data_IF_548440982123
#
_entry.id   IF_548440982123
#
_cell.length_a   1.000
_cell.length_b   1.000
_cell.length_c   1.000
_cell.angle_alpha   90.00
_cell.angle_beta   90.00
_cell.angle_gamma   90.00
#
_symmetry.space_group_name_H-M   'P 1'
#
loop_
_entity.id
_entity.type
_entity.pdbx_description
1 polymer ?
#
# COMPACT_ATOMS: atom_id res chain seq x y z
N UNK A 1 -12.97 35.36 25.98
CA UNK A 1 -13.43 33.64 26.86
C UNK A 1 -14.26 32.87 26.24
N UNK A 2 -15.54 33.16 26.51
CA UNK A 2 -17.04 32.32 26.25
C UNK A 2 -16.96 31.70 24.45
N UNK A 3 -15.72 32.61 23.41
CA UNK A 3 -15.77 31.80 22.59
C UNK A 3 -14.76 30.39 21.99
N UNK A 4 -13.73 30.49 23.47
CA UNK A 4 -12.60 29.50 23.56
C UNK A 4 -13.26 28.37 24.03
N UNK A 5 -14.19 28.61 25.04
CA UNK A 5 -14.91 27.42 25.72
C UNK A 5 -16.17 26.47 24.70
N UNK A 6 -16.23 27.01 23.73
CA UNK A 6 -17.46 26.92 23.14
C UNK A 6 -16.57 25.76 21.47
N UNK A 7 -15.66 26.47 21.20
CA UNK A 7 -14.99 25.54 20.17
C UNK A 7 -13.92 24.13 20.88
N UNK A 8 -14.00 24.62 22.31
CA UNK A 8 -12.94 22.96 23.00
C UNK A 8 -14.48 22.32 23.12
N UNK A 9 -15.09 22.82 23.62
CA UNK A 9 -17.12 21.99 23.61
C UNK A 9 -17.02 21.06 22.13
N UNK A 10 -16.64 21.80 21.12
CA UNK A 10 -17.19 21.11 19.94
C UNK A 10 -16.22 20.29 19.62
N UNK A 11 -14.93 20.62 19.64
CA UNK A 11 -13.88 19.62 19.69
C UNK A 11 -14.00 18.40 20.33
N UNK A 12 -14.14 18.28 21.93
CA UNK A 12 -14.82 17.01 22.58
C UNK A 12 -15.75 16.08 22.27
N UNK A 13 -16.79 17.13 22.11
CA UNK A 13 -17.94 16.12 21.53
C UNK A 13 -17.92 15.01 20.31
N UNK A 14 -17.33 15.95 19.32
CA UNK A 14 -16.48 15.37 17.98
C UNK A 14 -15.75 14.12 18.20
N UNK A 15 -15.22 14.15 19.14
CA UNK A 15 -14.32 13.16 19.76
C UNK A 15 -14.73 12.01 20.59
N UNK A 16 -15.74 12.20 21.25
CA UNK A 16 -16.71 11.94 21.93
C UNK A 16 -17.31 10.82 20.91
N UNK A 17 -18.48 11.18 19.76
CA UNK A 17 -18.79 11.05 18.74
C UNK A 17 -18.17 9.85 17.84
N UNK A 18 -17.15 10.40 17.47
CA UNK A 18 -15.52 9.48 16.76
C UNK A 18 -15.46 8.50 17.42
N UNK A 19 -15.26 8.15 19.10
CA UNK A 19 -14.93 6.86 19.35
C UNK A 19 -16.31 5.94 19.64
N UNK A 20 -17.36 6.43 18.93
CA UNK A 20 -18.59 5.84 19.37
C UNK A 20 -19.09 5.12 17.92
N UNK A 21 -18.49 5.70 17.47
CA UNK A 21 -18.99 5.43 16.07
C UNK A 21 -20.02 6.53 14.95
N UNK A 22 -20.08 7.19 15.59
CA UNK A 22 -21.94 8.44 16.17
C UNK A 22 -21.43 9.42 15.20
N UNK A 23 -20.64 9.84 14.02
CA UNK A 23 -19.82 10.85 13.35
C UNK A 23 -21.27 10.97 12.86
N UNK A 24 -21.75 12.85 13.36
CA UNK A 24 -23.04 13.83 12.61
C UNK A 24 -22.62 14.27 11.53
N UNK A 25 -23.74 13.71 10.18
CA UNK A 25 -23.31 14.00 8.81
C UNK A 25 -22.67 15.57 8.58
N UNK A 26 -22.53 15.36 7.35
CA UNK A 26 -21.71 16.92 7.03
C UNK A 26 -23.19 17.89 6.98
N UNK A 27 -24.34 17.44 6.67
CA UNK A 27 -25.50 18.49 6.71
C UNK A 27 -25.92 18.81 8.21
N UNK A 28 -25.78 17.90 9.34
CA UNK A 28 -25.67 18.20 10.65
C UNK A 28 -24.86 19.17 11.76
N UNK A 29 -23.45 19.36 10.72
CA UNK A 29 -22.40 19.88 11.40
C UNK A 29 -22.77 21.20 10.58
N UNK A 30 -23.36 21.29 9.16
CA UNK A 30 -23.32 22.73 8.91
C UNK A 30 -24.54 23.81 9.72
N UNK A 31 -25.90 22.71 10.24
CA UNK A 31 -26.74 23.53 11.25
C UNK A 31 -26.19 24.48 12.27
N UNK A 32 -24.78 23.66 13.03
CA UNK A 32 -23.99 23.95 13.96
C UNK A 32 -23.10 25.65 13.93
N UNK A 33 -23.06 25.77 12.66
CA UNK A 33 -22.48 27.36 12.36
C UNK A 33 -22.79 28.19 11.47
N UNK A 34 -22.75 29.31 12.17
CA UNK A 34 -23.50 30.43 11.47
C UNK A 34 -22.93 30.67 10.01
N UNK A 35 -23.95 30.52 8.97
CA UNK A 35 -23.55 30.32 7.45
C UNK A 35 -22.73 31.57 6.65
N UNK A 36 -22.02 32.48 7.15
CA UNK A 36 -21.40 33.66 7.44
C UNK A 36 -19.79 32.95 7.53
N UNK A 37 -19.48 32.40 8.48
CA UNK A 37 -18.19 31.36 9.16
C UNK A 37 -17.96 30.24 7.80
N UNK A 38 -19.39 29.27 7.60
CA UNK A 38 -19.24 28.59 6.35
C UNK A 38 -18.49 28.79 4.95
N UNK A 39 -19.23 29.81 4.73
CA UNK A 39 -19.07 30.48 2.95
C UNK A 39 -17.18 30.81 3.32
N UNK A 40 -16.86 31.36 4.48
CA UNK A 40 -15.33 32.16 4.33
C UNK A 40 -14.66 30.73 4.03
N UNK A 41 -14.50 29.80 4.71
CA UNK A 41 -14.06 29.02 5.24
C UNK A 41 -13.88 27.84 3.63
N UNK A 42 -15.13 27.37 2.64
CA UNK A 42 -15.53 27.32 1.62
C UNK A 42 -14.66 27.38 0.80
N UNK A 43 -14.53 29.37 0.77
CA UNK A 43 -14.05 29.68 -0.29
C UNK A 43 -12.24 29.57 -0.37
N UNK A 44 -12.03 29.91 0.49
CA UNK A 44 -10.73 29.46 1.21
C UNK A 44 -9.96 27.96 0.82
N UNK A 45 -11.40 26.66 1.05
CA UNK A 45 -10.63 25.67 0.49
C UNK A 45 -10.74 25.52 -0.47
N UNK A 46 -11.25 25.91 -1.26
CA UNK A 46 -12.28 26.14 -2.94
C UNK A 46 -10.50 26.44 -3.49
N UNK A 47 -10.17 27.23 -3.38
CA UNK A 47 -9.15 28.16 -3.58
C UNK A 47 -7.76 27.24 -3.25
N UNK A 48 -7.70 26.89 -2.10
CA UNK A 48 -6.48 25.88 -2.01
C UNK A 48 -7.08 24.34 -2.60
N UNK A 49 -7.61 23.68 -3.16
CA UNK A 49 -7.73 22.76 -3.98
C UNK A 49 -7.86 23.35 -5.40
N UNK A 50 -8.01 24.01 -5.81
CA UNK A 50 -8.22 24.59 -6.91
C UNK A 50 -6.47 25.26 -7.48
N UNK A 51 -6.25 25.67 -6.36
CA UNK A 51 -4.14 25.42 -6.84
C UNK A 51 -3.41 24.23 -6.38
N UNK A 52 -4.44 23.57 -5.45
CA UNK A 52 -3.54 21.93 -5.64
C UNK A 52 -3.97 21.41 -7.04
N UNK A 53 -5.35 21.05 -7.60
CA UNK A 53 -5.48 20.89 -8.94
C UNK A 53 -4.92 21.39 -10.08
N UNK A 54 -4.24 22.66 -9.97
CA UNK A 54 -3.47 23.60 -10.84
C UNK A 54 -2.28 22.75 -11.12
N UNK A 55 -1.84 21.95 -10.20
CA UNK A 55 0.00 21.56 -10.17
C UNK A 55 -0.49 19.74 -10.22
N UNK A 56 -1.76 19.52 -10.18
CA UNK A 56 -1.57 17.87 -11.17
C UNK A 56 -1.78 17.96 -12.53
N UNK A 57 -0.35 17.79 -12.99
CA UNK A 57 0.00 17.08 -14.11
C UNK A 57 -0.78 16.12 -14.65
N UNK A 58 -1.56 16.04 -15.63
CA UNK A 58 -2.21 14.88 -16.32
C UNK A 58 -1.00 13.99 -16.53
N UNK A 59 -0.62 12.49 -15.60
CA UNK A 59 -0.51 11.78 -16.00
C UNK A 59 -1.25 10.64 -16.41
N UNK A 60 -0.56 10.40 -17.68
CA UNK A 60 -0.97 9.62 -18.78
C UNK A 60 -0.30 8.27 -18.53
N UNK A 61 -1.82 7.16 -18.02
CA UNK A 61 -1.69 5.98 -17.57
C UNK A 61 -1.09 5.46 -18.97
N UNK A 62 -0.29 4.80 -19.03
CA UNK A 62 0.50 4.12 -20.51
C UNK A 62 0.66 2.66 -20.21
N UNK A 63 0.13 1.80 -20.96
CA UNK A 63 -0.04 0.35 -20.52
C UNK A 63 1.28 -0.28 -20.59
N UNK A 64 2.11 -0.85 -19.80
CA UNK A 64 3.76 -0.51 -19.63
C UNK A 64 4.08 -1.82 -21.05
N UNK A 65 3.34 -3.11 -20.64
CA UNK A 65 3.94 -4.26 -21.80
C UNK A 65 2.83 -5.28 -21.53
N UNK A 66 3.14 -6.16 -23.26
CA UNK A 66 2.28 -7.21 -23.54
C UNK A 66 2.94 -8.74 -22.99
N UNK A 67 1.74 -9.37 -22.27
CA UNK A 67 2.18 -10.65 -22.57
C UNK A 67 1.95 -11.65 -23.23
N UNK A 68 3.36 -11.91 -23.99
CA UNK A 68 3.49 -12.83 -25.15
C UNK A 68 2.41 -14.02 -25.13
N UNK A 69 1.85 -14.95 -23.89
CA UNK A 69 0.89 -15.46 -23.78
C UNK A 69 -0.80 -15.14 -24.16
N UNK A 70 -0.94 -13.80 -24.11
CA UNK A 70 -2.03 -13.28 -23.83
C UNK A 70 -1.92 -12.31 -25.43
N UNK A 71 -1.79 -12.07 -26.48
CA UNK A 71 -2.62 -11.20 -27.26
C UNK A 71 -3.66 -10.21 -26.88
N UNK A 72 -3.42 -9.16 -27.02
CA UNK A 72 -4.75 -8.27 -26.90
C UNK A 72 -5.57 -8.89 -28.40
N UNK A 73 -6.35 -9.89 -28.05
CA UNK A 73 -7.46 -9.65 -29.22
C UNK A 73 -8.50 -8.77 -28.93
N UNK A 74 -8.27 -7.42 -29.44
CA UNK A 74 -8.67 -5.87 -29.68
C UNK A 74 -10.34 -6.33 -29.00
N UNK A 75 -10.29 -5.70 -27.72
CA UNK A 75 -11.18 -4.94 -26.96
C UNK A 75 -12.12 -4.26 -27.55
N UNK A 76 -12.71 -4.07 -28.12
CA UNK A 76 -13.39 -2.57 -29.00
C UNK A 76 -14.28 -2.40 -28.38
N UNK A 77 -14.94 -3.04 -27.15
CA UNK A 77 -16.41 -2.10 -26.79
C UNK A 77 -16.18 -1.47 -25.07
N UNK A 78 -15.13 -1.95 -24.83
CA UNK A 78 -14.73 -1.13 -23.50
C UNK A 78 -13.77 -0.77 -23.15
N UNK A 79 -13.57 0.32 -22.18
CA UNK A 79 -12.50 1.04 -21.87
C UNK A 79 -12.33 0.84 -20.06
N UNK A 80 -10.96 0.39 -20.02
CA UNK A 80 -10.78 0.25 -18.40
C UNK A 80 -9.31 1.75 -18.44
N UNK A 81 -9.74 2.71 -17.34
CA UNK A 81 -8.83 3.60 -16.42
C UNK A 81 -9.15 3.73 -15.69
N UNK A 82 -7.87 4.51 -15.11
CA UNK A 82 -7.56 4.69 -13.64
C UNK A 82 -7.75 5.73 -13.32
N UNK A 83 -8.52 6.22 -12.06
CA UNK A 83 -9.07 7.68 -12.23
C UNK A 83 -9.00 8.06 -10.85
N UNK A 84 -8.60 8.92 -9.78
CA UNK A 84 -8.84 9.35 -8.43
C UNK A 84 -9.11 7.67 -7.70
N UNK A 85 -7.91 6.88 -7.37
CA UNK A 85 -7.48 5.95 -6.88
C UNK A 85 -8.93 4.88 -6.96
N UNK A 86 -9.52 4.90 -8.31
CA UNK A 86 -10.34 4.05 -8.87
C UNK A 86 -10.12 3.49 -10.30
N UNK A 87 -10.44 2.41 -10.53
CA UNK A 87 -10.56 1.44 -11.24
C UNK A 87 -11.97 1.85 -12.09
N UNK A 88 -11.83 2.37 -13.58
CA UNK A 88 -12.85 3.08 -13.94
C UNK A 88 -13.30 2.25 -15.69
N UNK A 89 -14.24 1.58 -15.19
CA UNK A 89 -14.34 0.64 -16.84
C UNK A 89 -15.84 0.52 -17.16
N UNK A 90 -15.93 1.07 -18.64
CA UNK A 90 -16.60 1.82 -19.59
C UNK A 90 -17.17 0.90 -20.74
N UNK A 91 -18.44 0.68 -21.16
CA UNK A 91 -18.49 0.40 -22.26
C UNK A 91 -19.57 -0.16 -22.63
N UNK A 92 -19.87 -0.74 -24.34
CA UNK A 92 -21.19 -0.66 -24.83
C UNK A 92 -21.46 -2.25 -24.83
N UNK A 93 -22.44 -2.98 -24.94
CA UNK A 93 -22.86 -4.14 -25.53
C UNK A 93 -22.93 -3.62 -26.92
N UNK A 94 -22.24 -4.13 -28.04
CA UNK A 94 -22.38 -4.45 -29.43
C UNK A 94 -22.85 -4.96 -30.38
N UNK A 95 -23.89 -4.87 -31.29
CA UNK A 95 -24.22 -5.90 -32.45
C UNK A 95 -23.29 -6.77 -33.04
N UNK A 96 -22.07 -6.08 -33.48
CA UNK A 96 -21.09 -6.61 -34.33
C UNK A 96 -19.94 -7.47 -34.08
N UNK A 97 -19.62 -8.18 -33.08
CA UNK A 97 -19.54 -9.04 -32.51
C UNK A 97 -20.13 -10.44 -31.93
N UNK A 98 -19.20 -11.89 -31.74
CA UNK A 98 -20.08 -12.57 -30.78
C UNK A 98 -20.95 -12.24 -29.46
N UNK A 99 -20.83 -11.00 -29.18
CA UNK A 99 -20.98 -10.10 -27.68
C UNK A 99 -22.25 -9.37 -27.55
N UNK A 100 -23.60 -9.55 -28.16
CA UNK A 100 -24.73 -9.06 -27.75
C UNK A 100 -25.55 -9.86 -26.91
N UNK A 101 -25.08 -11.36 -26.36
CA UNK A 101 -25.60 -12.69 -26.35
C UNK A 101 -25.52 -12.67 -25.00
N UNK A 102 -24.40 -11.66 -24.02
CA UNK A 102 -23.62 -11.62 -22.87
C UNK A 102 -24.75 -11.12 -21.55
N UNK A 103 -24.75 -11.52 -20.80
CA UNK A 103 -25.21 -10.96 -19.65
C UNK A 103 -24.78 -9.88 -18.87
N UNK A 104 -23.30 -9.68 -19.20
CA UNK A 104 -22.38 -9.09 -18.51
C UNK A 104 -20.72 -9.01 -18.45
N UNK A 105 -20.28 -8.50 -18.24
CA UNK A 105 -18.56 -8.64 -17.87
C UNK A 105 -18.04 -9.54 -16.39
N UNK A 106 -16.78 -10.36 -16.79
CA UNK A 106 -16.04 -10.08 -15.70
C UNK A 106 -15.16 -9.66 -15.68
N UNK A 107 -14.41 -9.06 -14.66
CA UNK A 107 -13.23 -8.36 -14.42
C UNK A 107 -12.41 -9.08 -13.17
N UNK A 108 -11.31 -9.79 -13.25
CA UNK A 108 -10.36 -10.39 -12.81
C UNK A 108 -9.16 -9.33 -11.86
N UNK A 109 -9.76 -8.46 -11.14
CA UNK A 109 -8.30 -7.66 -10.98
C UNK A 109 -7.33 -7.94 -9.69
N UNK A 110 -6.29 -7.95 -10.22
CA UNK A 110 -5.19 -8.37 -9.05
C UNK A 110 -4.21 -6.77 -8.95
N UNK A 111 -4.65 -6.74 -7.41
CA UNK A 111 -3.39 -5.74 -6.88
C UNK A 111 -1.97 -6.52 -5.88
N UNK A 112 -1.04 -6.61 -6.97
CA UNK A 112 -0.52 -7.24 -6.31
C UNK A 112 0.52 -6.49 -4.83
N UNK A 113 0.35 -5.45 -4.72
CA UNK A 113 0.85 -4.68 -3.60
C UNK A 113 0.09 -4.92 -2.53
N UNK A 114 -0.87 -5.26 -2.48
CA UNK A 114 -1.86 -5.76 -1.04
C UNK A 114 -2.23 -7.06 -1.29
N UNK A 115 -1.74 -7.66 -2.09
CA UNK A 115 -1.85 -9.25 -2.10
C UNK A 115 -3.35 -9.40 -2.44
N UNK A 116 -4.50 -8.85 -3.20
CA UNK A 116 -6.22 -9.30 -3.15
C UNK A 116 -5.80 -9.28 -4.63
N UNK A 117 -6.89 -10.07 -4.69
CA UNK A 117 -7.48 -10.93 -6.21
C UNK A 117 -8.92 -10.21 -5.84
N UNK A 118 -9.53 -9.82 -6.66
CA UNK A 118 -10.82 -9.84 -6.99
C UNK A 118 -11.34 -10.02 -8.20
N UNK A 119 -12.94 -10.46 -8.06
CA UNK A 119 -13.70 -11.18 -9.24
C UNK A 119 -14.72 -10.55 -9.09
N UNK A 120 -15.24 -9.10 -9.97
CA UNK A 120 -16.19 -9.10 -9.87
C UNK A 120 -17.27 -9.12 -11.67
N UNK A 121 -18.49 -9.25 -10.80
CA UNK A 121 -19.72 -9.43 -12.43
C UNK A 121 -20.42 -7.78 -12.21
N UNK A 122 -20.29 -7.68 -13.41
CA UNK A 122 -20.68 -6.11 -14.01
C UNK A 122 -22.06 -6.63 -14.69
N UNK A 123 -23.07 -6.57 -14.82
CA UNK A 123 -24.32 -6.75 -15.44
C UNK A 123 -24.48 -5.49 -16.65
N UNK A 124 -25.07 -6.11 -17.56
CA UNK A 124 -25.51 -4.86 -18.78
C UNK A 124 -26.79 -5.17 -18.86
N UNK A 125 -27.38 -4.56 -19.23
CA UNK A 125 -28.98 -3.80 -19.86
C UNK A 125 -28.38 -3.94 -21.55
N UNK A 126 -29.34 -4.05 -22.48
CA UNK A 126 -29.21 -4.36 -24.00
C UNK A 126 -29.25 -2.75 -24.42
N UNK A 127 -28.25 -2.54 -24.96
CA UNK A 127 -27.62 -1.32 -25.77
C UNK A 127 -27.42 -0.24 -24.70
N UNK A 128 -27.40 -0.51 -23.63
CA UNK A 128 -27.08 0.55 -22.67
C UNK A 128 -25.22 0.63 -22.59
N UNK A 129 -24.89 1.91 -22.38
CA UNK A 129 -23.05 2.01 -22.20
C UNK A 129 -23.39 2.21 -20.43
N UNK A 130 -22.82 1.05 -20.19
CA UNK A 130 -22.38 1.32 -18.64
C UNK A 130 -21.07 1.84 -18.03
N UNK A 131 -20.88 1.84 -17.08
CA UNK A 131 -19.57 2.57 -15.94
C UNK A 131 -19.76 2.01 -15.02
N UNK A 132 -18.89 1.26 -14.74
CA UNK A 132 -18.58 0.63 -13.38
C UNK A 132 -17.02 1.40 -12.57
N UNK A 133 -17.12 1.38 -10.89
CA UNK A 133 -15.95 1.84 -10.33
C UNK A 133 -15.39 0.66 -9.18
N UNK A 134 -14.65 0.73 -9.42
CA UNK A 134 -13.91 -0.22 -8.54
C UNK A 134 -12.45 0.66 -7.48
N UNK A 135 -13.06 0.44 -6.76
CA UNK A 135 -12.12 1.21 -5.57
C UNK A 135 -10.84 0.27 -5.23
N UNK A 136 -9.73 0.91 -5.63
CA UNK A 136 -8.31 0.28 -5.97
C UNK A 136 -8.13 0.29 -4.11
N UNK A 137 -7.25 -0.67 -3.42
CA UNK A 137 -6.39 -0.70 -2.27
C UNK A 137 -5.15 0.50 -2.29
N UNK A 138 -4.56 0.77 -3.17
CA UNK A 138 -3.53 1.64 -3.15
C UNK A 138 -3.67 2.38 -4.72
N UNK A 139 -3.11 3.26 -4.20
CA UNK A 139 -2.75 4.33 -5.67
C UNK A 139 -1.63 4.74 -6.22
N UNK A 140 -0.93 3.73 -5.54
CA UNK A 140 1.09 3.11 -6.05
C UNK A 140 1.12 1.70 -6.18
N UNK A 141 1.52 1.07 -7.37
CA UNK A 141 1.46 -0.16 -7.24
C UNK A 141 0.84 -0.58 -8.76
N UNK A 142 1.15 -1.72 -9.60
CA UNK A 142 0.65 -2.55 -10.24
C UNK A 142 -0.40 -2.73 -9.70
N UNK A 143 -1.04 -2.93 -11.04
CA UNK A 143 -2.49 -3.21 -11.05
C UNK A 143 -2.67 -4.30 -12.42
N UNK A 144 -2.89 -5.27 -12.52
CA UNK A 144 -3.45 -6.53 -13.31
C UNK A 144 -4.82 -6.49 -13.56
N UNK A 145 -5.44 -6.27 -14.69
CA UNK A 145 -6.91 -6.53 -14.97
C UNK A 145 -6.88 -7.61 -16.32
N UNK A 146 -7.71 -8.52 -15.93
CA UNK A 146 -8.06 -9.25 -16.72
C UNK A 146 -9.58 -9.31 -17.35
N UNK A 147 -10.17 -9.26 -18.02
CA UNK A 147 -11.60 -9.47 -18.60
C UNK A 147 -12.45 -10.44 -19.58
N UNK A 148 -12.98 -10.80 -19.06
CA UNK A 148 -14.20 -12.02 -19.67
C UNK A 148 -15.66 -11.30 -19.72
N UNK A 149 -16.49 -12.53 -19.94
CA UNK A 149 -17.92 -12.09 -20.58
C UNK A 149 -18.76 -13.04 -19.72
N UNK A 150 -20.17 -13.24 -18.82
CA UNK A 150 -20.42 -14.16 -18.47
C UNK A 150 -22.26 -14.18 -19.24
N UNK A 151 -22.71 -15.44 -19.20
CA UNK A 151 -24.10 -16.07 -19.29
C UNK A 151 -24.50 -16.92 -18.77
N UNK A 152 -25.58 -16.06 -18.29
CA UNK A 152 -26.56 -16.70 -17.48
C UNK A 152 -27.02 -18.08 -17.55
N UNK A 153 -26.46 -19.30 -16.75
CA UNK A 153 -26.94 -20.63 -16.93
C UNK A 153 -25.46 -20.99 -17.34
N UNK A 154 -24.79 -20.31 -17.52
CA UNK A 154 -23.06 -20.89 -18.22
C UNK A 154 -22.21 -21.13 -17.02
N UNK A 155 -21.39 -21.57 -16.78
CA UNK A 155 -20.14 -21.45 -16.03
C UNK A 155 -19.46 -20.84 -16.26
N UNK A 156 -18.59 -19.90 -15.95
CA UNK A 156 -17.43 -19.31 -16.24
C UNK A 156 -16.17 -19.87 -16.56
N UNK A 157 -15.24 -19.76 -17.31
CA UNK A 157 -13.85 -20.29 -17.42
C UNK A 157 -12.58 -18.98 -17.24
N UNK A 158 -12.30 -18.96 -16.22
CA UNK A 158 -11.65 -18.19 -15.59
C UNK A 158 -10.23 -17.89 -16.85
N UNK A 159 -9.83 -18.86 -17.28
CA UNK A 159 -8.52 -19.40 -18.07
C UNK A 159 -8.68 -19.16 -19.37
N UNK A 160 -10.36 -18.11 -20.19
CA UNK A 160 -10.48 -17.79 -21.03
C UNK A 160 -10.85 -16.21 -21.11
N UNK A 161 -9.82 -15.47 -21.06
CA UNK A 161 -10.10 -14.28 -20.43
C UNK A 161 -9.84 -13.82 -21.74
N UNK A 162 -11.18 -12.73 -22.45
CA UNK A 162 -11.08 -12.15 -23.73
C UNK A 162 -9.97 -10.25 -23.63
N UNK A 163 -9.66 -10.49 -22.50
CA UNK A 163 -8.69 -9.11 -22.42
C UNK A 163 -7.58 -9.31 -21.49
N UNK A 164 -6.67 -8.24 -21.43
CA UNK A 164 -5.42 -8.40 -20.42
C UNK A 164 -4.90 -6.57 -20.40
N UNK A 165 -4.95 -6.39 -18.84
CA UNK A 165 -4.04 -4.94 -19.33
C UNK A 165 -3.55 -4.42 -17.49
N UNK A 166 -2.07 -4.30 -17.81
CA UNK A 166 -1.67 -3.95 -16.65
C UNK A 166 -1.35 -2.16 -16.60
N UNK A 167 -1.94 -1.87 -15.70
CA UNK A 167 -1.38 -0.24 -14.93
C UNK A 167 -0.53 0.03 -13.85
N UNK A 168 0.49 0.48 -14.35
CA UNK A 168 1.72 0.91 -13.32
C UNK A 168 0.99 2.29 -12.56
N UNK A 169 0.79 2.26 -11.43
CA UNK A 169 0.07 3.40 -10.40
C UNK A 169 1.54 4.69 -10.15
N UNK A 170 1.17 5.66 -10.46
CA UNK A 170 2.01 6.42 -9.59
C UNK A 170 1.75 7.36 -8.53
N UNK A 171 0.27 7.44 -8.50
CA UNK A 171 -0.15 8.31 -7.54
C UNK A 171 -0.05 8.11 -5.66
N UNK A 172 1.55 8.85 -5.38
CA UNK A 172 1.95 8.29 -4.40
C UNK A 172 3.54 8.17 -4.33
N UNK A 173 4.09 7.77 -2.94
CA UNK A 173 5.43 7.35 -2.90
C UNK A 173 5.46 6.34 -2.52
N UNK A 174 5.72 5.38 -3.31
CA UNK A 174 5.84 3.78 -3.04
C UNK A 174 6.37 3.28 -2.14
N UNK A 175 7.63 4.09 -1.67
CA UNK A 175 8.33 3.51 -0.38
C UNK A 175 8.30 4.51 0.86
N UNK A 176 6.84 5.08 0.90
CA UNK A 176 6.16 5.57 1.58
C UNK A 176 4.90 4.56 2.16
N UNK A 177 4.57 4.43 1.28
CA UNK A 177 2.82 4.16 1.54
C UNK A 177 3.06 2.45 2.01
N UNK A 178 2.78 1.73 2.44
CA UNK A 178 1.96 0.37 3.07
C UNK A 178 2.51 -0.83 2.22
N UNK A 179 2.63 -1.65 2.19
CA UNK A 179 2.36 -2.85 1.51
C UNK A 179 1.23 -4.44 1.92
N UNK A 180 1.21 -5.24 1.33
CA UNK A 180 1.16 -6.32 1.68
C UNK A 180 1.93 -7.08 3.43
N UNK A 181 3.41 -6.28 2.78
CA UNK A 181 4.29 -7.35 4.07
C UNK A 181 4.71 -6.24 4.88
N UNK A 182 4.72 -4.96 4.08
CA UNK A 182 5.08 -3.74 5.03
C UNK A 182 3.81 -3.06 5.32
N UNK A 183 3.33 -3.05 6.67
CA UNK A 183 1.86 -2.75 6.92
C UNK A 183 2.39 -1.54 7.82
N UNK A 184 2.91 -0.11 7.30
CA UNK A 184 2.95 0.49 7.72
C UNK A 184 1.92 1.77 7.98
N UNK A 185 1.20 1.28 8.20
CA UNK A 185 -0.42 2.11 8.41
C UNK A 185 -1.18 1.18 9.56
N UNK A 186 -0.93 0.30 9.93
CA UNK A 186 -1.16 -0.54 11.24
C UNK A 186 -0.95 0.04 12.61
N UNK A 187 -2.12 0.00 12.95
CA UNK A 187 -2.30 0.91 14.46
C UNK A 187 -0.95 0.98 15.25
N UNK A 188 -0.51 -0.93 15.47
CA UNK A 188 0.11 -1.37 16.72
C UNK A 188 1.82 -0.69 16.14
N UNK A 189 2.03 -1.09 14.91
CA UNK A 189 3.10 -0.63 13.99
C UNK A 189 3.30 0.89 14.49
N UNK A 190 2.30 1.89 13.95
CA UNK A 190 2.52 3.50 14.23
C UNK A 190 2.34 3.07 15.81
N UNK A 191 2.06 2.86 16.97
CA UNK A 191 2.41 3.36 18.16
C UNK A 191 3.31 3.09 18.42
N UNK A 192 4.34 1.93 18.21
CA UNK A 192 5.40 1.59 18.25
C UNK A 192 6.14 2.38 17.86
N UNK A 193 5.50 2.76 16.54
CA UNK A 193 6.42 4.04 15.68
C UNK A 193 6.85 5.30 16.38
N UNK A 194 6.19 5.67 16.88
CA UNK A 194 5.06 6.98 17.78
C UNK A 194 6.19 7.29 19.04
N UNK A 195 6.20 5.57 19.39
CA UNK A 195 6.98 5.82 21.11
C UNK A 195 8.92 5.69 20.90
N UNK A 196 9.27 4.73 19.62
CA UNK A 196 10.49 4.62 19.42
C UNK A 196 10.98 6.17 19.28
N UNK A 197 10.70 6.91 18.52
CA UNK A 197 11.01 8.20 17.68
C UNK A 197 10.64 9.50 18.73
N UNK A 198 9.90 9.04 20.02
CA UNK A 198 9.70 10.19 20.88
C UNK A 198 10.51 10.83 21.39
N UNK A 199 10.87 12.30 21.27
CA UNK A 199 11.94 13.42 21.43
C UNK A 199 12.71 13.00 20.25
N UNK A 200 12.35 12.44 19.15
CA UNK A 200 13.92 12.64 18.01
C UNK A 200 13.49 13.64 17.19
N UNK A 201 14.77 14.58 16.77
CA UNK A 201 14.24 15.46 15.60
C UNK A 201 14.58 15.56 14.42
N UNK A 202 15.50 14.48 13.95
CA UNK A 202 15.43 14.48 13.09
C UNK A 202 15.85 12.89 11.98
N UNK A 203 15.63 12.57 10.87
CA UNK A 203 15.24 11.29 10.44
C UNK A 203 16.50 10.69 10.77
N UNK A 204 17.70 11.33 10.75
CA UNK A 204 18.58 10.21 11.42
C UNK A 204 18.39 9.61 12.35
N UNK A 205 17.95 10.92 13.70
CA UNK A 205 18.09 10.31 14.86
C UNK A 205 16.94 9.40 15.09
N UNK A 206 15.63 9.09 14.34
CA UNK A 206 14.78 8.80 14.01
C UNK A 206 14.98 7.03 13.62
N UNK A 207 15.78 7.09 12.47
CA UNK A 207 16.14 6.03 11.66
C UNK A 207 16.93 4.94 12.98
N UNK A 208 18.00 5.64 13.40
CA UNK A 208 18.62 4.69 14.19
C UNK A 208 18.20 4.24 15.40
N UNK A 209 16.76 4.99 15.89
CA UNK A 209 16.39 4.44 17.00
C UNK A 209 15.58 3.32 16.80
N UNK A 210 14.68 3.48 15.24
CA UNK A 210 14.07 1.92 14.75
C UNK A 210 15.30 1.41 14.80
N UNK A 211 16.12 1.25 14.08
CA UNK A 211 17.13 0.54 13.23
C UNK A 211 17.60 -0.42 14.89
N UNK A 212 17.75 0.59 15.65
CA UNK A 212 18.54 0.06 17.35
C UNK A 212 17.33 -1.24 17.43
N UNK A 213 15.91 -0.50 18.00
CA UNK A 213 15.11 -1.18 18.41
C UNK A 213 14.64 -2.79 17.82
N UNK A 214 14.63 -2.62 16.12
CA UNK A 214 14.76 -3.80 15.27
C UNK A 214 15.67 -4.64 16.01
N UNK A 215 16.67 -4.24 16.25
CA UNK A 215 18.19 -5.51 15.90
C UNK A 215 18.11 -6.00 17.61
N UNK A 216 17.43 -5.04 18.60
CA UNK A 216 17.12 -5.24 19.90
C UNK A 216 16.31 -6.28 20.31
N UNK A 217 15.49 -6.32 19.32
CA UNK A 217 13.99 -6.67 19.70
C UNK A 217 13.09 -8.12 19.31
N UNK A 218 14.18 -8.42 17.78
CA UNK A 218 14.09 -9.90 17.21
C UNK A 218 14.95 -10.30 16.79
N UNK A 219 14.91 -11.53 17.20
CA UNK A 219 15.53 -12.75 17.15
C UNK A 219 15.76 -13.60 15.72
N UNK A 220 17.05 -13.84 15.57
CA UNK A 220 17.28 -14.72 13.86
C UNK A 220 16.58 -16.42 14.38
N UNK A 221 15.68 -16.92 13.19
CA UNK A 221 15.19 -17.84 13.90
C UNK A 221 16.17 -18.98 12.83
N UNK A 222 17.75 -19.04 13.35
CA UNK A 222 18.46 -19.83 12.67
C UNK A 222 17.57 -21.33 12.44
N UNK A 223 17.25 -22.24 13.10
CA UNK A 223 16.88 -23.39 12.66
C UNK A 223 16.49 -23.44 10.93
N UNK A 224 15.71 -22.36 10.99
CA UNK A 224 14.70 -22.37 9.58
C UNK A 224 15.50 -21.33 8.32
N UNK A 225 17.07 -21.61 8.56
CA UNK A 225 18.14 -20.86 7.44
C UNK A 225 17.72 -21.67 6.25
N UNK A 226 18.13 -23.19 6.76
CA UNK A 226 18.09 -23.95 5.08
C UNK A 226 16.57 -24.79 4.98
N UNK A 227 15.67 -24.31 5.49
CA UNK A 227 14.47 -24.81 5.24
C UNK A 227 13.78 -24.79 3.83
N UNK A 228 13.74 -25.68 3.63
CA UNK A 228 12.96 -25.55 2.01
C UNK A 228 12.07 -24.79 1.29
N UNK A 229 11.33 -24.24 2.36
CA UNK A 229 10.15 -23.32 2.59
C UNK A 229 9.51 -22.80 3.79
N UNK A 230 10.56 -21.72 4.44
CA UNK A 230 10.55 -21.43 5.15
C UNK A 230 9.33 -20.47 5.30
N UNK A 231 8.45 -20.19 6.72
CA UNK A 231 7.42 -19.47 6.60
C UNK A 231 7.71 -17.80 6.39
N UNK A 232 6.92 -17.35 5.91
CA UNK A 232 6.81 -15.84 5.43
C UNK A 232 6.42 -14.85 6.16
N UNK A 233 6.78 -14.12 7.01
CA UNK A 233 6.86 -13.23 8.05
C UNK A 233 6.53 -11.43 7.86
N UNK A 234 5.30 -10.69 7.60
CA UNK A 234 4.97 -9.69 7.54
C UNK A 234 5.31 -8.88 8.73
N UNK A 235 5.52 -7.87 8.31
CA UNK A 235 6.30 -6.79 9.43
C UNK A 235 5.43 -6.81 10.47
N UNK A 236 3.70 -6.63 10.42
CA UNK A 236 2.67 -7.21 11.43
C UNK A 236 2.89 -8.58 12.48
N UNK A 237 3.49 -9.75 11.57
CA UNK A 237 3.67 -10.61 12.27
C UNK A 237 4.85 -11.00 13.31
N UNK A 238 6.51 -10.25 12.35
CA UNK A 238 7.54 -10.34 12.61
C UNK A 238 7.32 -9.45 14.31
N UNK A 239 6.73 -8.59 13.78
CA UNK A 239 6.55 -7.65 16.05
C UNK A 239 5.92 -8.18 16.78
N UNK A 240 4.77 -9.63 15.98
CA UNK A 240 4.20 -10.10 17.10
C UNK A 240 5.12 -11.57 17.62
N UNK A 241 5.70 -12.05 16.83
CA UNK A 241 6.55 -13.30 16.92
C UNK A 241 7.91 -12.87 17.33
N UNK A 242 8.48 -11.77 17.10
CA UNK A 242 9.83 -11.59 17.87
C UNK A 242 10.95 -12.72 16.87
N UNK A 243 10.63 -13.73 16.43
CA UNK A 243 11.90 -14.53 15.85
C UNK A 243 11.51 -14.94 14.47
N UNK A 244 12.01 -14.55 13.45
CA UNK A 244 12.04 -14.78 11.83
C UNK A 244 13.36 -14.76 11.35
N UNK A 245 13.54 -14.72 9.98
CA UNK A 245 14.76 -14.64 9.12
C UNK A 245 14.60 -13.21 8.65
N UNK A 246 15.29 -12.73 8.12
CA UNK A 246 15.80 -11.91 7.58
C UNK A 246 15.21 -11.35 6.71
N UNK A 247 13.94 -11.65 5.78
CA UNK A 247 12.90 -10.98 5.30
C UNK A 247 11.74 -10.63 6.34
N UNK A 248 11.68 -10.67 7.25
CA UNK A 248 10.79 -10.30 8.47
C UNK A 248 11.49 -9.05 9.12
N UNK A 249 12.74 -8.79 9.26
CA UNK A 249 13.52 -7.62 9.79
C UNK A 249 13.77 -6.94 9.23
N UNK A 250 14.05 -7.07 7.64
CA UNK A 250 13.39 -5.99 6.49
C UNK A 250 12.04 -5.03 6.30
N UNK A 251 11.06 -6.32 6.53
CA UNK A 251 10.11 -5.69 6.58
C UNK A 251 9.49 -4.82 7.81
N UNK A 252 9.87 -4.85 8.68
CA UNK A 252 9.61 -4.49 9.69
C UNK A 252 10.12 -3.58 10.06
N UNK A 253 11.75 -3.25 9.50
CA UNK A 253 12.06 -2.06 9.90
C UNK A 253 11.57 -0.91 8.73
N UNK A 254 11.17 -1.40 7.55
CA UNK A 254 10.51 -0.32 6.47
C UNK A 254 9.13 0.10 6.59
N UNK A 255 8.35 -0.98 7.73
CA UNK A 255 7.14 -0.61 8.37
C UNK A 255 7.08 0.58 9.20
N UNK A 256 8.13 0.25 9.94
CA UNK A 256 8.29 1.75 10.98
C UNK A 256 8.96 2.75 10.73
N UNK A 257 9.96 2.58 9.30
CA UNK A 257 10.57 3.63 8.81
C UNK A 257 9.53 4.80 8.20
N UNK A 258 8.80 3.65 7.34
CA UNK A 258 7.50 4.42 6.81
C UNK A 258 6.53 5.10 7.68
N UNK A 259 5.96 4.40 8.62
CA UNK A 259 4.95 5.11 9.73
C UNK A 259 5.93 6.66 10.37
N UNK A 260 7.15 6.50 10.12
CA UNK A 260 7.62 7.68 10.57
C UNK A 260 7.66 8.62 9.55
N UNK A 261 6.99 8.43 8.33
CA UNK A 261 6.96 9.92 7.04
C UNK A 261 9.11 9.77 6.61
N UNK A 262 9.34 8.12 6.71
CA UNK A 262 11.03 8.31 6.13
C UNK A 262 10.58 6.85 5.10
N UNK A 263 11.11 7.29 3.63
CA UNK A 263 11.53 6.75 2.53
C UNK A 263 11.61 5.52 2.51
N UNK A 264 11.83 4.20 2.62
CA UNK A 264 12.24 2.75 3.06
C UNK A 264 12.06 1.67 1.65
N UNK A 265 12.99 1.13 1.89
CA UNK A 265 12.88 -0.13 0.88
C UNK A 265 13.02 -1.48 1.46
N UNK A 266 12.58 -2.81 0.79
CA UNK A 266 13.15 -3.69 1.24
C UNK A 266 14.14 -4.32 -0.15
N UNK A 267 15.04 -4.62 0.21
CA UNK A 267 16.14 -5.11 -0.86
C UNK A 267 16.53 -6.44 -0.38
N UNK A 268 16.86 -7.03 -1.55
CA UNK A 268 17.33 -8.61 -1.72
C UNK A 268 18.78 -8.84 -2.47
N UNK A 269 19.45 -9.90 -1.46
CA UNK A 269 20.46 -10.44 -3.01
C UNK A 269 21.49 -11.79 -1.90
N UNK A 270 22.19 -12.63 -2.66
CA UNK A 270 22.64 -13.73 -2.20
C UNK A 270 21.96 -14.50 -1.00
N UNK A 271 20.53 -14.66 -1.05
CA UNK A 271 19.51 -15.81 -0.43
C UNK A 271 19.23 -14.48 1.42
N UNK A 272 19.71 -12.97 1.09
CA UNK A 272 19.71 -12.49 2.24
C UNK A 272 18.27 -10.79 1.85
N UNK A 273 17.91 -10.51 2.67
CA UNK A 273 17.11 -9.07 2.84
C UNK A 273 17.43 -8.05 3.56
N UNK A 274 17.32 -7.35 3.61
CA UNK A 274 17.71 -5.84 4.06
C UNK A 274 16.78 -4.28 3.98
N UNK A 275 17.67 -3.44 4.25
CA UNK A 275 17.19 -2.11 3.55
C UNK A 275 18.18 -1.13 2.97
N UNK A 276 17.22 -0.38 2.40
CA UNK A 276 17.79 1.50 2.11
C UNK A 276 17.01 2.06 2.26
N UNK A 277 17.45 2.93 3.55
CA UNK A 277 16.52 3.96 4.01
C UNK A 277 17.16 5.17 3.72
N UNK A 278 15.85 6.29 3.36
CA UNK A 278 16.55 7.64 2.78
C UNK A 278 16.68 8.70 3.33
N UNK A 279 18.09 8.72 3.72
CA UNK A 279 18.39 9.95 4.87
C UNK A 279 18.96 11.32 4.58
N UNK A 280 19.00 12.44 4.45
CA UNK A 280 19.52 13.30 4.04
C UNK A 280 19.40 13.47 2.53
N UNK A 281 18.35 12.69 1.84
CA UNK A 281 18.28 13.06 0.43
C UNK A 281 19.04 11.82 -0.50
N UNK A 282 19.89 10.68 0.28
CA UNK A 282 20.46 9.86 0.13
C UNK A 282 20.02 8.60 0.35
N UNK A 283 20.00 7.71 -0.46
CA UNK A 283 19.79 6.12 0.00
C UNK A 283 21.25 5.49 0.65
N UNK A 284 20.45 4.87 2.04
CA UNK A 284 22.09 4.25 3.16
C UNK A 284 21.03 2.96 3.38
N UNK A 285 22.16 2.08 3.15
CA UNK A 285 22.28 1.03 3.26
C UNK A 285 21.88 0.62 5.01
N UNK A 286 21.09 -0.42 5.70
CA UNK A 286 20.67 -0.73 6.69
C UNK A 286 20.24 -2.39 7.20
N UNK A 287 20.77 -2.95 7.60
CA UNK A 287 20.51 -4.31 8.21
C UNK A 287 20.73 -4.83 9.67
N UNK A 288 19.29 -4.57 9.90
CA UNK A 288 18.94 -5.23 11.28
C UNK A 288 18.93 -7.03 11.72
N UNK A 289 19.17 -7.24 10.09
CA UNK A 289 19.19 -8.70 10.73
C UNK A 289 20.92 -8.79 11.28
N UNK A 290 21.87 -8.52 10.26
CA UNK A 290 23.10 -8.87 10.91
C UNK A 290 23.82 -7.91 11.82
N UNK A 291 22.82 -6.47 12.39
CA UNK A 291 22.84 -5.95 13.22
C UNK A 291 22.53 -6.47 15.22
N UNK A 292 21.69 -7.32 14.57
CA UNK A 292 21.42 -8.05 15.65
C UNK A 292 21.87 -9.12 16.46
N UNK A 293 22.96 -9.60 15.50
CA UNK A 293 23.92 -11.05 16.81
C UNK A 293 24.59 -11.82 15.16
N UNK A 294 24.92 -12.89 15.88
CA UNK A 294 24.92 -14.13 14.38
C UNK A 294 24.85 -15.57 15.20
N UNK A 295 24.57 -16.59 14.56
CA UNK A 295 24.82 -17.87 14.85
C UNK A 295 25.83 -18.81 15.14
N UNK A 296 25.85 -18.98 16.25
CA UNK A 296 27.08 -19.69 16.94
C UNK A 296 26.92 -20.96 16.08
N UNK A 297 28.01 -21.01 15.08
CA UNK A 297 28.91 -22.52 14.59
C UNK A 297 28.48 -23.62 15.15
N UNK A 298 29.28 -23.51 16.66
CA UNK A 298 29.06 -24.97 17.49
C UNK A 298 27.46 -25.31 17.61
N UNK A 299 26.70 -24.50 18.22
CA UNK A 299 25.45 -24.74 18.47
C UNK A 299 24.31 -24.48 17.60
N UNK A 300 24.70 -24.13 16.48
CA UNK A 300 22.86 -23.51 15.59
C UNK A 300 22.41 -22.63 15.91
N UNK A 301 22.81 -22.31 16.64
CA UNK A 301 21.67 -21.24 17.80
C UNK A 301 21.98 -20.01 17.52
N UNK A 302 20.91 -18.86 17.69
CA UNK A 302 21.36 -17.17 17.06
C UNK A 302 21.79 -16.76 18.51
N UNK A 303 22.69 -16.08 18.66
CA UNK A 303 23.31 -15.58 19.65
C UNK A 303 22.86 -13.82 19.75
N UNK A 304 22.20 -13.60 20.31
CA UNK A 304 21.58 -11.76 20.03
C UNK A 304 22.80 -10.76 20.55
N UNK A 305 23.31 -10.04 19.87
CA UNK A 305 24.56 -9.34 20.14
C UNK A 305 24.76 -7.95 19.33
N UNK A 306 24.21 -6.99 19.45
CA UNK A 306 23.91 -5.35 18.96
C UNK A 306 25.23 -4.88 18.49
N UNK A 307 25.15 -5.19 16.92
CA UNK A 307 26.19 -4.56 16.09
C UNK A 307 25.91 -3.33 15.22
N UNK A 308 26.10 -2.39 15.86
CA UNK A 308 25.48 -0.97 15.61
C UNK A 308 26.24 -0.51 13.62
N UNK A 309 27.46 -1.29 13.51
CA UNK A 309 28.08 -0.90 12.13
C UNK A 309 27.35 -1.25 11.08
N UNK A 310 25.87 -2.06 11.13
CA UNK A 310 25.30 -2.50 9.96
C UNK A 310 24.15 -1.35 9.32
N UNK A 311 23.98 -0.44 11.00
CA UNK A 311 23.38 0.61 10.15
C UNK A 311 23.61 1.65 8.89
N UNK A 312 24.74 1.15 8.57
CA UNK A 312 25.70 1.88 7.27
C UNK A 312 25.79 0.86 6.63
N UNK A 313 25.78 -0.53 6.48
CA UNK A 313 26.58 -1.93 5.58
C UNK A 313 25.76 -2.69 5.24
N UNK A 314 25.65 -3.34 4.48
CA UNK A 314 25.00 -5.52 4.72
C UNK A 314 26.48 -5.72 4.00
N UNK A 315 26.48 -6.81 4.57
CA UNK A 315 28.02 -7.63 3.50
C UNK A 315 27.24 -9.16 2.86
N UNK A 316 26.67 -7.88 2.11
CA UNK A 316 25.57 -9.13 0.97
C UNK A 316 25.85 -7.98 -0.02
N UNK A 317 25.61 -8.31 -1.41
CA UNK A 317 25.20 -7.89 -2.47
C UNK A 317 23.90 -7.47 -3.28
N UNK A 318 23.63 -6.31 -3.33
CA UNK A 318 22.62 -5.83 -3.87
C UNK A 318 21.85 -6.84 -5.46
N UNK A 319 20.54 -7.77 -5.33
CA UNK A 319 20.56 -8.43 -6.07
C UNK A 319 19.50 -7.40 -7.58
N UNK A 320 18.95 -7.05 -6.27
CA UNK A 320 17.23 -6.34 -6.45
C UNK A 320 16.55 -5.53 -4.90
N UNK A 321 15.20 -5.13 -5.81
CA UNK A 321 14.20 -4.87 -4.68
C UNK A 321 13.03 -5.56 -4.62
N UNK A 322 12.12 -5.56 -3.59
CA UNK A 322 11.05 -6.16 -3.71
C UNK A 322 10.42 -4.97 -4.50
N UNK A 323 9.32 -5.62 -5.47
CA UNK A 323 8.39 -4.48 -6.01
C UNK A 323 7.00 -4.43 -5.31
N UNK A 324 6.92 -3.12 -5.82
CA UNK A 324 5.70 -2.72 -4.50
C UNK A 324 4.47 -2.89 -5.27
#
# INVERSE_FOLDING_TARGET
MRRFLALVLVVGSLFYLSKHGELPSVEQIKGYFSSSQVAHVEKKVEQKIANVSKQTKNVSSIPTTYDKKYSPTKIQTYWVNIKNGKLVVTGKATPYGQYYKADGVILYIDEPRSNKKTTVKVPFSNNQHFKYEFPLTYNVGDVVVNLDEYYNGKKNDPNKVLGYAQYHLTDGNPYLQPSFMVQSNDPALRALTANITAGKHTNTEKSKAIYKWVATHIAYNAPLVNATNPPIYSALQTYKSRVVLCSGYADLNAALHRAAGIEAKVVYGENHAWNEIKLNGKWQVEDPTYGSGFINLNTGQFVQSYHPAYFYKSDKHKAGEYHW
#
